data_IF_064685699431
#
_entry.id   IF_064685699431
#
_cell.length_a   1.000
_cell.length_b   1.000
_cell.length_c   1.000
_cell.angle_alpha   90.00
_cell.angle_beta   90.00
_cell.angle_gamma   90.00
#
_symmetry.space_group_name_H-M   'P 1'
#
loop_
_entity.id
_entity.type
_entity.pdbx_description
1 polymer ?
#
# COMPACT_ATOMS: atom_id res chain seq x y z
N UNK A 1 29.85 10.95 21.11
CA UNK A 1 28.67 12.24 20.46
C UNK A 1 27.73 11.12 19.73
N UNK A 2 27.25 10.22 20.30
CA UNK A 2 26.25 9.39 19.24
C UNK A 2 25.63 10.45 18.40
N UNK A 3 25.67 10.15 17.03
CA UNK A 3 24.10 10.87 16.12
C UNK A 3 23.16 9.98 16.68
N UNK A 4 22.21 10.83 17.16
CA UNK A 4 20.31 10.05 16.56
C UNK A 4 20.18 10.30 15.45
N UNK A 5 20.93 9.27 14.24
CA UNK A 5 20.04 9.23 12.99
C UNK A 5 18.35 9.00 13.30
N UNK A 6 17.94 10.04 13.05
CA UNK A 6 16.47 9.81 13.20
C UNK A 6 15.93 8.56 12.42
N UNK A 7 15.92 7.33 12.94
CA UNK A 7 15.68 5.99 12.28
C UNK A 7 14.61 6.44 11.22
N UNK A 8 14.89 6.23 10.08
CA UNK A 8 14.09 6.11 8.81
C UNK A 8 13.44 4.80 8.99
N UNK A 9 11.94 4.84 8.85
CA UNK A 9 11.06 3.22 9.58
C UNK A 9 9.85 3.61 8.47
N UNK A 10 9.41 1.86 8.41
CA UNK A 10 8.39 1.87 7.46
C UNK A 10 6.80 2.55 8.16
N UNK A 11 7.35 2.63 9.69
CA UNK A 11 6.10 3.28 10.40
C UNK A 11 5.81 4.62 10.06
N UNK A 12 7.10 5.33 10.09
CA UNK A 12 7.24 6.80 9.50
C UNK A 12 6.53 7.26 8.19
N UNK A 13 7.23 6.16 6.72
CA UNK A 13 6.24 6.48 5.77
C UNK A 13 4.55 5.83 6.23
N UNK A 14 4.41 5.03 6.93
CA UNK A 14 3.33 5.16 7.05
C UNK A 14 2.12 5.84 7.28
N UNK A 15 3.00 6.80 8.26
CA UNK A 15 2.75 8.22 9.05
C UNK A 15 1.91 9.16 8.08
N UNK A 16 3.13 9.42 7.18
CA UNK A 16 2.72 10.32 6.36
C UNK A 16 1.63 10.09 5.59
N UNK A 17 1.82 8.73 4.59
CA UNK A 17 0.68 8.03 3.65
C UNK A 17 -0.56 8.44 4.81
N UNK A 18 -0.84 7.89 6.08
CA UNK A 18 -2.11 8.32 6.43
C UNK A 18 -2.45 9.76 6.46
N UNK A 19 -1.69 11.08 6.89
CA UNK A 19 -1.92 11.90 7.03
C UNK A 19 -2.10 12.94 5.69
N UNK A 20 -1.68 12.42 4.69
CA UNK A 20 -1.94 12.91 3.02
C UNK A 20 -3.46 12.16 2.47
N UNK A 21 -3.67 10.95 3.24
CA UNK A 21 -4.99 10.31 3.11
C UNK A 21 -5.80 11.44 3.39
N UNK A 22 -5.59 11.51 4.69
CA UNK A 22 -6.98 12.51 5.61
C UNK A 22 -6.80 13.75 4.51
N UNK A 23 -5.90 14.39 4.54
CA UNK A 23 -5.87 15.89 3.72
C UNK A 23 -6.42 15.46 2.85
N UNK A 24 -6.73 14.46 1.58
CA UNK A 24 -7.28 14.72 0.94
C UNK A 24 -8.61 13.88 1.13
N UNK A 25 -9.05 13.76 1.60
CA UNK A 25 -10.39 13.65 2.44
C UNK A 25 -10.89 12.02 1.72
N UNK A 26 -10.27 11.18 1.11
CA UNK A 26 -10.39 10.22 1.00
C UNK A 26 -10.90 9.13 1.84
N UNK A 27 -11.02 9.19 2.83
CA UNK A 27 -11.38 8.28 3.87
C UNK A 27 -10.97 6.85 3.84
N UNK A 28 -9.73 7.01 3.49
CA UNK A 28 -8.73 5.91 3.02
C UNK A 28 -7.80 5.46 4.21
N UNK A 29 -7.92 6.22 4.88
CA UNK A 29 -7.62 5.79 6.32
C UNK A 29 -7.53 4.73 7.19
N UNK A 30 -6.67 3.92 8.00
CA UNK A 30 -6.37 3.33 8.63
C UNK A 30 -7.13 3.56 9.77
N UNK A 31 -7.87 2.92 10.87
CA UNK A 31 -8.46 2.97 11.90
C UNK A 31 -7.42 2.82 13.25
N UNK A 32 -7.18 3.23 14.29
CA UNK A 32 -6.20 3.29 15.11
C UNK A 32 -5.97 1.60 15.23
N UNK A 33 -6.80 0.86 15.53
CA UNK A 33 -6.44 -0.32 15.56
C UNK A 33 -5.75 -1.16 14.31
N UNK A 34 -6.67 -0.67 13.44
CA UNK A 34 -5.95 -1.47 11.91
C UNK A 34 -4.54 -1.06 11.78
N UNK A 35 -4.50 0.19 12.00
CA UNK A 35 -3.01 0.73 12.28
C UNK A 35 -1.84 0.18 12.97
N UNK A 36 -2.45 0.07 14.19
CA UNK A 36 -1.55 -0.91 15.48
C UNK A 36 -1.53 -2.25 14.90
N UNK A 37 -2.68 -2.83 14.46
CA UNK A 37 -2.69 -4.49 14.24
C UNK A 37 -1.32 -4.29 12.97
N UNK A 38 -1.15 -3.79 11.95
CA UNK A 38 -0.10 -3.58 10.97
C UNK A 38 0.98 -3.36 11.51
N UNK A 39 1.28 -2.50 12.16
CA UNK A 39 2.55 -1.91 12.92
C UNK A 39 3.48 -2.90 13.97
N UNK A 40 2.61 -3.64 14.18
CA UNK A 40 3.41 -5.42 15.55
C UNK A 40 3.00 -5.96 14.60
N UNK A 41 2.45 -6.37 13.57
CA UNK A 41 2.02 -7.47 12.65
C UNK A 41 4.14 -7.89 12.26
N UNK A 42 4.29 -9.41 12.20
CA UNK A 42 5.37 -10.00 12.33
C UNK A 42 6.11 -9.47 10.94
N UNK A 43 4.86 -9.72 9.46
CA UNK A 43 5.63 -9.23 8.76
C UNK A 43 6.32 -7.52 8.42
N UNK A 44 5.65 -6.52 8.61
CA UNK A 44 5.83 -5.49 8.91
C UNK A 44 6.92 -5.03 9.96
N UNK A 45 7.39 -5.80 10.63
CA UNK A 45 8.69 -5.98 11.49
C UNK A 45 9.57 -6.36 11.39
N UNK A 46 9.38 -7.37 10.23
CA UNK A 46 10.92 -8.12 9.38
C UNK A 46 11.15 -7.57 8.15
N UNK A 47 10.10 -6.69 7.50
CA UNK A 47 10.00 -5.67 6.61
C UNK A 47 10.74 -4.94 7.05
N UNK A 48 10.55 -3.82 8.40
CA UNK A 48 11.24 -2.67 8.62
C UNK A 48 12.73 -3.03 9.06
N UNK A 49 13.11 -4.13 9.35
CA UNK A 49 14.32 -4.37 9.60
C UNK A 49 15.88 -4.75 8.98
N UNK A 50 14.74 -5.18 7.15
CA UNK A 50 15.61 -5.47 6.19
C UNK A 50 15.09 -4.91 5.49
N UNK A 51 14.56 -3.53 4.91
CA UNK A 51 14.38 -2.48 3.49
C UNK A 51 15.66 -2.10 3.16
N UNK A 52 16.76 -1.52 4.09
CA UNK A 52 17.93 -0.80 4.00
C UNK A 52 18.92 -1.53 3.38
N UNK A 53 18.77 -3.35 3.92
CA UNK A 53 19.88 -4.11 3.28
C UNK A 53 19.24 -4.61 1.72
N UNK A 54 18.00 -4.30 1.42
CA UNK A 54 17.70 -4.20 0.07
C UNK A 54 18.16 -3.01 -0.50
N UNK A 55 18.73 -2.32 -0.37
CA UNK A 55 19.01 -0.75 -0.93
C UNK A 55 17.41 0.03 -1.11
N UNK A 56 16.34 -0.38 0.02
CA UNK A 56 15.59 0.32 -0.37
C UNK A 56 15.53 1.66 0.34
N UNK A 57 14.69 2.86 0.66
CA UNK A 57 14.64 3.55 1.20
C UNK A 57 13.07 3.45 2.14
N UNK A 58 12.58 3.88 3.05
CA UNK A 58 11.32 3.89 4.15
C UNK A 58 9.92 3.61 2.90
N UNK A 59 10.25 4.59 1.56
CA UNK A 59 8.71 4.10 0.68
C UNK A 59 9.38 3.20 -0.26
N UNK A 60 10.52 2.48 -0.52
CA UNK A 60 10.59 1.28 -1.10
C UNK A 60 10.01 -0.03 -0.50
N UNK A 61 10.61 0.09 1.08
CA UNK A 61 10.26 -0.59 2.32
C UNK A 61 9.13 -0.80 2.34
N UNK A 62 7.92 0.58 2.25
CA UNK A 62 6.38 0.32 2.48
C UNK A 62 6.01 -0.60 1.77
N UNK A 63 6.31 -0.03 -0.09
CA UNK A 63 5.91 -0.35 -0.82
C UNK A 63 5.89 -2.12 -1.37
N UNK A 64 6.96 -2.89 -0.49
CA UNK A 64 7.45 -3.66 -0.60
C UNK A 64 6.33 -4.36 0.45
N UNK A 65 6.12 -3.81 1.32
CA UNK A 65 5.20 -4.32 2.39
C UNK A 65 3.54 -4.41 1.96
N UNK A 66 3.23 -3.39 1.40
CA UNK A 66 1.83 -3.38 0.73
C UNK A 66 1.81 -4.57 -0.52
N UNK A 67 2.83 -4.61 -1.45
CA UNK A 67 2.81 -5.63 -2.36
C UNK A 67 2.46 -7.11 -2.02
N UNK A 68 3.33 -7.23 -0.82
CA UNK A 68 3.43 -8.88 -0.31
C UNK A 68 1.61 -9.15 0.55
N UNK A 69 1.32 -8.05 1.24
CA UNK A 69 -0.15 -7.76 1.68
C UNK A 69 -0.76 -7.73 1.13
N UNK A 70 -1.18 -7.12 -0.28
CA UNK A 70 -2.40 -7.06 -1.09
C UNK A 70 -2.03 -8.67 -1.99
N UNK A 71 -0.87 -8.57 -2.44
CA UNK A 71 -0.82 -10.34 -3.52
C UNK A 71 -1.05 -11.45 -2.77
N UNK A 72 -0.95 -11.55 -1.44
CA UNK A 72 -1.52 -12.60 -0.72
C UNK A 72 -2.56 -12.80 -0.71
N UNK A 73 -3.40 -11.63 -0.73
CA UNK A 73 -5.17 -11.75 -0.82
C UNK A 73 -5.95 -12.22 -1.60
N UNK A 74 -4.68 -11.43 -2.93
CA UNK A 74 -5.20 -11.67 -4.26
C UNK A 74 -5.35 -13.00 -4.73
N UNK A 75 -4.26 -13.65 -4.26
CA UNK A 75 -3.73 -15.49 -4.37
C UNK A 75 -5.34 -16.13 -3.80
N UNK A 76 -5.10 -15.92 -2.32
CA UNK A 76 -6.27 -16.20 -1.42
C UNK A 76 -7.56 -16.27 -2.19
N UNK A 77 -8.26 -15.36 -2.90
CA UNK A 77 -9.29 -15.05 -3.13
C UNK A 77 -9.31 -15.55 -4.45
N UNK A 78 -8.53 -15.46 -5.80
CA UNK A 78 -8.22 -15.96 -7.02
C UNK A 78 -8.33 -17.50 -6.65
N UNK A 79 -7.89 -18.28 -5.96
CA UNK A 79 -8.13 -19.66 -4.78
C UNK A 79 -9.18 -19.91 -4.89
N UNK A 80 -10.46 -19.15 -4.70
CA UNK A 80 -11.48 -19.50 -4.11
C UNK A 80 -11.70 -19.70 -3.00
N UNK A 81 -10.71 -19.15 -2.23
CA UNK A 81 -10.96 -19.23 -0.59
C UNK A 81 -11.59 -17.61 -0.21
N UNK A 82 -12.62 -17.75 0.58
CA UNK A 82 -13.25 -16.67 1.15
C UNK A 82 -12.70 -16.19 1.85
N UNK A 83 -12.55 -14.31 1.79
CA UNK A 83 -11.77 -13.41 2.84
C UNK A 83 -13.10 -12.62 3.14
N UNK A 84 -12.46 -12.86 4.92
CA UNK A 84 -13.24 -11.98 5.90
C UNK A 84 -13.19 -9.99 5.05
N UNK A 85 -14.37 -9.82 5.58
CA UNK A 85 -14.73 -8.56 5.27
C UNK A 85 -13.42 -7.11 5.70
N UNK A 86 -13.39 -8.21 6.99
CA UNK A 86 -11.89 -6.93 7.37
C UNK A 86 -10.57 -6.70 6.55
N UNK A 87 -10.19 -8.16 5.87
CA UNK A 87 -9.37 -8.84 5.28
C UNK A 87 -9.61 -8.16 4.19
N UNK A 88 -10.71 -7.63 3.09
CA UNK A 88 -10.78 -7.06 1.93
C UNK A 88 -10.58 -5.40 2.19
N UNK A 89 -11.24 -5.15 3.29
CA UNK A 89 -10.69 -3.66 3.73
C UNK A 89 -9.36 -3.67 3.86
N UNK A 90 -8.52 -3.88 4.40
CA UNK A 90 -7.48 -3.77 4.56
C UNK A 90 -6.41 -3.53 3.29
N UNK A 91 -6.82 -4.84 2.67
CA UNK A 91 -6.24 -4.89 1.42
C UNK A 91 -6.45 -3.11 0.53
N UNK A 92 -7.77 -3.42 0.16
CA UNK A 92 -8.15 -2.26 -0.74
C UNK A 92 -7.34 -1.11 0.11
N UNK A 93 -6.70 -0.53 1.52
CA UNK A 93 -6.44 0.58 1.89
C UNK A 93 -5.02 0.08 1.91
N UNK A 94 -4.29 -0.78 1.63
CA UNK A 94 -2.98 -1.05 1.39
C UNK A 94 -3.25 -1.02 -0.34
N UNK A 95 -3.55 -0.90 -1.09
CA UNK A 95 -3.84 -0.82 -2.56
C UNK A 95 -4.03 0.82 -2.71
N UNK A 96 -4.49 1.48 -1.84
CA UNK A 96 -4.54 2.32 -1.98
C UNK A 96 -3.27 3.87 -1.55
N UNK A 97 -2.53 3.20 -0.77
CA UNK A 97 -1.21 3.54 -0.55
C UNK A 97 -0.42 3.23 -1.16
N UNK A 98 -0.64 2.12 -1.84
CA UNK A 98 0.50 1.09 -2.71
C UNK A 98 0.38 3.17 -3.91
N UNK A 99 -0.88 2.91 -4.37
CA UNK A 99 -0.77 3.94 -5.42
C UNK A 99 -0.66 5.28 -4.87
N UNK A 100 -0.48 5.90 -3.82
CA UNK A 100 -0.46 7.36 -3.43
C UNK A 100 1.02 7.48 -3.50
N UNK A 101 1.77 6.17 -2.71
CA UNK A 101 3.06 6.36 -2.97
C UNK A 101 3.91 6.56 -4.64
N UNK A 102 2.92 5.69 -5.40
CA UNK A 102 3.54 5.56 -7.09
C UNK A 102 3.29 7.17 -7.80
N UNK A 103 1.94 7.47 -6.84
CA UNK A 103 1.84 8.99 -7.64
C UNK A 103 2.79 10.03 -7.27
N UNK A 104 3.64 9.72 -6.08
CA UNK A 104 4.32 10.43 -5.51
C UNK A 104 5.45 10.47 -5.90
N UNK A 105 6.36 9.59 -6.50
CA UNK A 105 7.51 9.33 -7.63
C UNK A 105 8.29 10.33 -7.46
N UNK A 106 7.86 11.35 -8.25
CA UNK A 106 8.69 12.95 -8.85
C UNK A 106 8.77 13.15 -7.69
N UNK A 107 8.10 13.18 -6.56
CA UNK A 107 8.62 14.06 -5.44
C UNK A 107 9.36 13.99 -4.43
N UNK A 108 9.80 12.23 -4.54
CA UNK A 108 10.61 11.69 -4.13
C UNK A 108 11.63 11.52 -4.34
N UNK A 109 12.68 11.89 -4.00
CA UNK A 109 14.30 11.29 -4.52
C UNK A 109 14.82 10.02 -4.20
N UNK A 110 13.88 9.27 -5.29
CA UNK A 110 14.12 7.52 -4.86
C UNK A 110 15.24 7.12 -5.56
N UNK A 111 15.49 5.99 -5.38
CA UNK A 111 16.65 5.23 -6.35
C UNK A 111 16.12 4.05 -6.79
N UNK A 112 16.60 3.29 -7.85
CA UNK A 112 15.74 2.58 -8.76
C UNK A 112 15.26 1.80 -8.51
N UNK A 113 16.10 0.80 -7.47
CA UNK A 113 15.60 0.24 -6.65
C UNK A 113 14.20 0.27 -5.72
N UNK A 114 13.50 1.57 -5.04
CA UNK A 114 12.57 2.09 -4.67
C UNK A 114 11.89 2.19 -5.96
N UNK A 115 12.20 2.75 -6.76
CA UNK A 115 10.81 2.68 -8.14
C UNK A 115 10.64 1.80 -8.28
N UNK A 116 11.64 0.26 -8.65
CA UNK A 116 10.96 -0.90 -9.23
C UNK A 116 10.33 -1.70 -8.40
N UNK A 117 10.32 -1.07 -6.81
CA UNK A 117 9.40 -1.75 -5.96
C UNK A 117 8.17 -1.00 -5.80
N UNK A 118 7.86 0.34 -6.05
CA UNK A 118 6.88 0.72 -6.08
C UNK A 118 6.02 0.81 -7.59
N UNK A 119 6.85 0.78 -8.79
CA UNK A 119 5.82 -0.04 -9.57
C UNK A 119 5.18 -0.96 -9.75
N UNK A 120 5.62 -2.16 -9.09
CA UNK A 120 5.51 -3.21 -8.63
C UNK A 120 4.18 -3.65 -7.61
N UNK A 121 4.31 -2.55 -6.68
CA UNK A 121 2.91 -2.16 -5.39
C UNK A 121 2.42 -1.52 -6.47
N UNK A 122 2.21 -0.76 -7.22
CA UNK A 122 1.15 -0.51 -7.53
C UNK A 122 0.49 -0.96 -9.12
N UNK A 123 1.25 -2.20 -9.46
CA UNK A 123 0.44 -2.84 -10.37
C UNK A 123 -0.34 -4.14 -9.42
N UNK A 124 0.40 -4.93 -8.24
CA UNK A 124 -0.77 -5.48 -7.55
C UNK A 124 -1.61 -4.84 -7.08
N UNK A 125 -1.58 -3.45 -6.66
CA UNK A 125 -2.48 -2.54 -6.46
C UNK A 125 -3.71 -2.57 -7.43
N UNK A 126 -3.54 -2.45 -8.19
CA UNK A 126 -4.30 -2.57 -9.54
C UNK A 126 -4.69 -3.58 -9.62
N UNK A 127 -4.10 -4.56 -10.04
CA UNK A 127 -5.21 -6.27 -9.70
C UNK A 127 -5.49 -6.33 -9.25
N UNK A 128 -5.53 -6.03 -7.52
CA UNK A 128 -6.21 -6.04 -6.66
C UNK A 128 -7.58 -5.47 -6.80
N UNK A 129 -7.64 -4.06 -6.96
CA UNK A 129 -8.47 -3.33 -7.23
C UNK A 129 -9.88 -3.65 -8.65
N UNK A 130 -8.93 -4.42 -9.93
CA UNK A 130 -9.60 -4.84 -10.73
C UNK A 130 -10.59 -6.14 -10.50
N UNK A 131 -10.08 -6.83 -10.05
CA UNK A 131 -10.67 -8.45 -9.25
C UNK A 131 -11.53 -7.94 -7.67
N UNK A 132 -11.56 -6.85 -7.62
CA UNK A 132 -12.64 -6.64 -6.12
C UNK A 132 -13.64 -5.79 -7.02
N UNK A 133 -13.43 -4.66 -8.46
CA UNK A 133 -14.37 -3.93 -8.46
C UNK A 133 -15.91 -4.79 -8.67
N UNK A 134 -17.26 -4.30 -8.50
CA UNK A 134 -18.41 -4.84 -8.59
C UNK A 134 -18.77 -5.16 -9.88
N UNK A 135 -19.40 -6.00 -10.44
CA UNK A 135 -20.07 -5.39 -11.66
C UNK A 135 -21.05 -3.79 -11.88
N UNK A 136 -21.53 -3.27 -10.70
CA UNK A 136 -21.87 -1.95 -10.74
C UNK A 136 -20.72 -0.83 -11.04
N UNK A 137 -19.45 -1.22 -9.78
CA UNK A 137 -18.61 -0.09 -10.42
C UNK A 137 -18.00 -0.35 -12.06
N UNK A 138 -18.37 -1.64 -12.60
CA UNK A 138 -17.79 -1.12 -14.14
C UNK A 138 -19.10 -0.84 -15.03
N UNK A 139 -20.26 -1.48 -14.71
CA UNK A 139 -21.17 -0.73 -15.74
C UNK A 139 -21.00 1.05 -15.12
N UNK A 140 -20.69 1.69 -14.07
CA UNK A 140 -20.88 3.28 -13.89
C UNK A 140 -19.69 3.76 -14.56
N UNK A 141 -18.25 2.83 -14.61
CA UNK A 141 -17.31 3.69 -15.49
C UNK A 141 -16.98 3.46 -16.67
N UNK A 142 -17.70 2.34 -17.55
CA UNK A 142 -18.37 2.34 -18.43
C UNK A 142 -19.08 3.52 -19.44
N UNK A 143 -20.20 3.52 -18.43
CA UNK A 143 -21.48 4.58 -18.71
C UNK A 143 -20.66 6.21 -18.61
N UNK A 144 -19.26 6.74 -17.75
CA UNK A 144 -19.07 8.02 -17.77
C UNK A 144 -18.10 7.42 -19.01
N UNK A 145 -17.45 7.17 -19.28
CA UNK A 145 -16.03 6.68 -20.13
C UNK A 145 -16.91 6.68 -21.74
N UNK A 146 -18.39 6.45 -21.51
CA UNK A 146 -19.26 6.67 -22.88
C UNK A 146 -19.52 8.03 -22.77
N UNK A 147 -20.18 8.76 -22.47
CA UNK A 147 -20.36 9.97 -22.02
C UNK A 147 -19.12 11.39 -22.73
N UNK A 148 -18.36 11.38 -22.74
CA UNK A 148 -16.74 12.16 -23.29
C UNK A 148 -16.45 11.76 -24.62
#
# INVERSE_FOLDING_TARGET
>A
MFSFFKRESLKKALDACQQQLKAQGLEQEYTYEQYNFIVNSALFKDIDSRFKSKGLSQWGGLAWYMAQTTSKLLEASQGGKELKPIMIELAEKAATVSLLIGNSIPSLKLTQADMNTIMNASEIAQQWLEHTETPADKELSELLNRSS
#
